data_IF_786542163630
#
_entry.id   IF_786542163630
#
_cell.length_a   1.000
_cell.length_b   1.000
_cell.length_c   1.000
_cell.angle_alpha   90.00
_cell.angle_beta   90.00
_cell.angle_gamma   90.00
#
_symmetry.space_group_name_H-M   'P 1'
#
loop_
_entity.id
_entity.type
_entity.pdbx_description
1 polymer ?
#
# COMPACT_ATOMS: atom_id res chain seq x y z
N UNK A 1 -18.76 -20.12 7.71
CA UNK A 1 -18.95 -18.35 6.81
C UNK A 1 -19.44 -17.41 7.46
N UNK A 2 -20.09 -18.03 9.07
CA UNK A 2 -20.51 -16.74 10.13
C UNK A 2 -19.07 -15.87 10.36
N UNK A 3 -17.87 -16.80 10.69
CA UNK A 3 -16.82 -15.94 11.27
C UNK A 3 -15.89 -15.01 9.99
N UNK A 4 -16.30 -15.20 8.79
CA UNK A 4 -15.40 -14.38 7.63
C UNK A 4 -16.49 -13.36 7.47
N UNK A 5 -17.42 -13.51 7.63
CA UNK A 5 -18.73 -11.93 7.28
C UNK A 5 -18.29 -11.21 8.88
N UNK A 6 -18.70 -12.24 9.95
CA UNK A 6 -18.32 -11.12 11.21
C UNK A 6 -16.58 -9.92 11.18
N UNK A 7 -16.00 -10.69 10.47
CA UNK A 7 -13.93 -9.91 10.79
C UNK A 7 -14.18 -8.98 8.96
N UNK A 8 -15.05 -9.44 8.05
CA UNK A 8 -15.00 -8.49 7.36
C UNK A 8 -15.56 -7.13 7.54
N UNK A 9 -17.23 -7.13 8.95
CA UNK A 9 -17.72 -6.73 9.05
C UNK A 9 -16.82 -5.56 10.45
N UNK A 10 -16.02 -6.14 10.62
CA UNK A 10 -15.46 -5.55 12.07
C UNK A 10 -14.66 -5.05 11.17
N UNK A 11 -13.38 -5.61 10.09
CA UNK A 11 -12.49 -4.37 9.29
C UNK A 11 -13.26 -3.04 8.69
N UNK A 12 -13.99 -3.47 8.54
CA UNK A 12 -14.67 -2.40 7.79
C UNK A 12 -15.71 -1.37 8.88
N UNK A 13 -15.69 -1.43 9.59
CA UNK A 13 -16.02 -0.79 10.97
C UNK A 13 -14.83 0.02 12.03
N UNK A 14 -13.49 -0.95 11.75
CA UNK A 14 -12.45 -0.26 12.30
C UNK A 14 -11.47 0.66 11.35
N UNK A 15 -11.83 0.39 9.93
CA UNK A 15 -11.31 1.37 8.77
C UNK A 15 -11.97 2.69 8.48
N UNK A 16 -13.79 2.38 9.15
CA UNK A 16 -14.20 3.78 8.88
C UNK A 16 -13.63 4.73 10.43
N UNK A 17 -13.72 4.05 11.11
CA UNK A 17 -13.23 4.90 12.73
C UNK A 17 -12.14 5.80 12.38
N UNK A 18 -10.97 4.75 11.35
CA UNK A 18 -9.71 5.61 11.26
C UNK A 18 -10.26 6.47 10.82
N UNK A 19 -10.89 7.01 9.84
CA UNK A 19 -11.46 8.54 9.51
C UNK A 19 -11.71 9.18 10.41
N UNK A 20 -12.85 9.11 11.03
CA UNK A 20 -13.56 9.71 12.49
C UNK A 20 -12.46 10.03 13.56
N UNK A 21 -11.45 9.58 13.60
CA UNK A 21 -10.23 10.01 14.86
C UNK A 21 -9.35 10.53 14.80
N UNK A 22 -8.99 11.23 13.72
CA UNK A 22 -8.51 12.32 13.13
C UNK A 22 -6.90 11.92 12.40
N UNK A 23 -6.42 13.00 12.52
CA UNK A 23 -5.11 13.02 11.87
C UNK A 23 -4.15 11.70 11.92
N UNK A 24 -3.78 11.96 13.04
CA UNK A 24 -2.65 11.11 13.88
C UNK A 24 -3.22 9.28 13.34
N UNK A 25 -4.59 9.23 14.19
CA UNK A 25 -4.86 8.05 14.06
C UNK A 25 -5.24 7.40 12.51
N UNK A 26 -5.92 8.31 11.12
CA UNK A 26 -6.07 7.56 9.78
C UNK A 26 -4.32 7.98 9.50
N UNK A 27 -3.07 8.23 9.63
CA UNK A 27 -2.02 8.31 8.96
C UNK A 27 -1.46 6.98 9.53
N UNK A 28 -1.60 6.86 10.92
CA UNK A 28 -0.95 5.89 11.66
C UNK A 28 -1.70 4.45 11.03
N UNK A 29 -2.79 4.09 10.87
CA UNK A 29 -3.73 3.42 10.36
C UNK A 29 -3.44 2.71 9.08
N UNK A 30 -3.44 3.73 7.79
CA UNK A 30 -3.30 3.78 6.76
C UNK A 30 -1.88 3.19 6.24
N UNK A 31 -0.50 3.89 6.74
CA UNK A 31 0.84 3.57 7.40
C UNK A 31 0.90 2.11 7.56
N UNK A 32 0.18 1.43 8.80
CA UNK A 32 0.27 0.53 9.24
C UNK A 32 -0.27 -1.06 8.33
N UNK A 33 -1.35 -0.47 7.58
CA UNK A 33 -1.68 -1.17 6.35
C UNK A 33 -0.94 -1.41 5.22
N UNK A 34 -0.60 -0.29 4.62
CA UNK A 34 0.56 -0.01 3.47
C UNK A 34 2.10 -0.92 3.88
N UNK A 35 2.08 -1.17 5.43
CA UNK A 35 3.58 -1.99 5.59
C UNK A 35 2.98 -3.39 5.66
N UNK A 36 1.85 -3.85 6.01
CA UNK A 36 1.51 -5.26 6.17
C UNK A 36 0.91 -5.76 4.52
N UNK A 37 1.00 -4.83 3.55
CA UNK A 37 0.49 -4.79 2.21
C UNK A 37 2.14 -4.99 1.16
N UNK A 38 2.67 -4.69 2.03
CA UNK A 38 4.45 -4.84 1.42
C UNK A 38 4.71 -6.18 1.90
N UNK A 39 4.71 -6.20 3.02
CA UNK A 39 5.16 -7.66 3.35
C UNK A 39 4.46 -9.04 3.19
N UNK A 40 3.46 -8.93 2.68
CA UNK A 40 2.47 -9.78 2.20
C UNK A 40 3.18 -9.76 0.65
N UNK A 41 3.23 -8.80 -0.08
CA UNK A 41 3.76 -8.42 -1.57
C UNK A 41 5.43 -9.47 -1.36
N UNK A 42 6.12 -8.79 -0.72
CA UNK A 42 7.47 -9.84 -0.69
C UNK A 42 7.39 -11.12 -0.49
N UNK A 43 6.04 -11.78 0.53
CA UNK A 43 5.92 -13.17 0.15
C UNK A 43 5.33 -13.73 -0.74
N UNK A 44 4.64 -13.28 -1.50
CA UNK A 44 4.00 -13.42 -2.91
C UNK A 44 5.25 -13.68 -3.48
N UNK A 45 5.58 -12.82 -3.58
CA UNK A 45 7.61 -12.86 -4.81
C UNK A 45 8.24 -13.74 -4.42
N UNK A 46 8.34 -14.34 -3.31
CA UNK A 46 9.44 -14.96 -2.47
C UNK A 46 8.84 -16.68 -3.21
N UNK A 47 7.78 -16.99 -3.47
CA UNK A 47 6.83 -18.37 -3.95
C UNK A 47 7.49 -18.46 -5.46
N UNK A 48 7.99 -17.29 -6.36
CA UNK A 48 8.48 -17.06 -7.90
C UNK A 48 9.73 -17.57 -7.71
N UNK A 49 10.54 -18.01 -6.31
CA UNK A 49 12.07 -18.24 -6.36
C UNK A 49 12.94 -16.83 -6.92
N UNK A 50 12.65 -15.67 -6.17
CA UNK A 50 12.60 -14.52 -6.68
C UNK A 50 12.93 -14.01 -4.64
N UNK A 51 13.98 -13.86 -4.15
CA UNK A 51 14.27 -13.64 -3.01
C UNK A 51 14.37 -11.95 -2.94
N UNK A 52 13.68 -10.98 -2.70
CA UNK A 52 13.46 -9.14 -2.74
C UNK A 52 14.47 -9.21 -1.06
N UNK A 53 15.21 -8.32 -0.74
CA UNK A 53 15.14 -7.55 0.26
C UNK A 53 14.12 -7.05 0.88
N UNK A 54 13.46 -8.15 1.58
CA UNK A 54 12.14 -7.84 2.32
C UNK A 54 12.73 -6.96 3.81
N UNK A 55 13.24 -7.31 4.74
CA UNK A 55 14.04 -6.40 5.47
C UNK A 55 14.15 -5.26 5.05
N UNK A 56 15.13 -4.76 4.21
CA UNK A 56 15.63 -3.71 4.24
C UNK A 56 14.11 -2.76 3.37
N UNK A 57 13.59 -3.34 2.48
CA UNK A 57 12.15 -2.88 1.90
C UNK A 57 11.19 -2.75 3.22
N UNK A 58 11.26 -3.09 4.38
CA UNK A 58 9.90 -2.93 4.92
C UNK A 58 10.89 -1.67 5.53
N UNK A 59 12.40 -1.60 6.05
CA UNK A 59 12.48 -0.43 7.13
C UNK A 59 12.57 1.02 6.02
N UNK A 60 12.80 0.79 4.44
CA UNK A 60 12.59 1.80 3.43
C UNK A 60 11.09 2.34 3.48
N UNK A 61 9.83 1.40 3.24
CA UNK A 61 8.59 1.34 3.55
C UNK A 61 8.23 2.29 5.07
N UNK A 62 8.62 1.88 6.18
CA UNK A 62 8.72 2.37 6.94
C UNK A 62 9.26 4.14 7.25
N UNK A 63 10.24 4.19 6.87
CA UNK A 63 11.09 5.59 6.78
C UNK A 63 9.95 6.66 5.72
N UNK A 64 9.81 5.77 4.58
CA UNK A 64 8.25 6.80 3.78
C UNK A 64 7.29 6.66 4.37
N UNK A 65 7.07 6.10 5.16
CA UNK A 65 5.57 6.00 6.08
C UNK A 65 5.82 7.64 6.93
N UNK A 66 6.86 7.24 8.22
CA UNK A 66 6.76 8.28 9.01
C UNK A 66 7.69 9.77 8.26
N UNK A 67 8.33 9.73 7.15
CA UNK A 67 8.73 10.83 6.43
C UNK A 67 7.16 11.60 5.92
N UNK A 68 6.27 11.02 5.26
CA UNK A 68 4.99 11.29 4.94
C UNK A 68 3.81 11.52 6.15
N UNK A 69 4.22 11.06 7.17
CA UNK A 69 3.18 11.52 8.15
C UNK A 69 3.90 12.71 9.13
N UNK A 70 5.29 12.52 9.24
CA UNK A 70 5.55 14.33 9.76
C UNK A 70 5.29 15.26 8.83
N UNK A 71 5.88 15.17 7.69
CA UNK A 71 5.37 16.46 6.27
C UNK A 71 4.13 16.40 6.43
N UNK A 72 3.15 15.66 6.88
CA UNK A 72 1.59 16.21 7.06
C UNK A 72 1.24 17.04 8.60
N UNK A 73 1.77 16.34 9.09
CA UNK A 73 1.66 16.75 10.71
C UNK A 73 2.85 17.99 10.82
N UNK A 74 3.02 18.66 10.29
CA UNK A 74 4.38 19.74 10.30
C UNK A 74 5.22 19.38 10.83
N UNK A 75 5.54 18.85 11.49
CA UNK A 75 6.94 18.10 12.15
C UNK A 75 8.31 18.24 11.77
N UNK A 76 8.90 18.88 12.66
CA UNK A 76 10.04 19.23 12.01
C UNK A 76 11.18 18.15 11.63
N UNK A 77 10.63 17.11 12.39
CA UNK A 77 11.99 15.87 11.53
C UNK A 77 11.92 15.65 9.70
N UNK A 78 10.79 15.71 9.07
CA UNK A 78 10.83 15.51 7.77
C UNK A 78 12.00 15.42 6.84
N UNK A 79 12.70 16.80 6.87
CA UNK A 79 14.36 16.57 6.60
C UNK A 79 15.10 15.32 6.68
N UNK A 80 15.13 15.05 8.38
CA UNK A 80 15.70 13.40 8.56
C UNK A 80 15.49 12.41 8.46
N UNK A 81 13.90 12.38 7.73
CA UNK A 81 13.22 11.14 7.26
C UNK A 81 13.88 11.10 6.05
N UNK A 82 13.67 12.18 4.83
CA UNK A 82 13.92 12.05 3.32
C UNK A 82 15.59 11.93 3.63
N UNK A 83 17.14 12.44 4.12
CA UNK A 83 18.13 12.05 4.15
C UNK A 83 18.13 10.39 4.60
N UNK A 84 17.05 9.40 5.60
CA UNK A 84 17.49 8.15 5.53
C UNK A 84 16.68 7.28 4.62
N UNK A 85 16.33 7.89 3.68
CA UNK A 85 15.34 7.13 2.46
C UNK A 85 16.76 7.42 1.71
N UNK A 86 16.84 8.10 1.34
CA UNK A 86 17.83 8.44 0.62
C UNK A 86 19.47 7.10 0.87
N UNK A 87 19.53 7.31 1.73
CA UNK A 87 20.60 6.36 2.57
C UNK A 87 20.14 5.09 2.70
N UNK A 88 19.05 4.44 2.74
CA UNK A 88 18.25 3.29 2.69
C UNK A 88 18.16 2.67 1.21
N UNK A 89 17.71 3.44 0.15
CA UNK A 89 18.18 3.28 -0.75
C UNK A 89 19.39 2.73 -1.53
N UNK A 90 20.82 3.73 -1.16
CA UNK A 90 21.58 3.41 -1.86
C UNK A 90 22.34 1.82 -0.85
N UNK A 91 21.64 1.69 0.30
CA UNK A 91 22.12 0.69 1.27
C UNK A 91 21.36 -0.60 0.95
N UNK A 92 20.27 -0.43 0.31
CA UNK A 92 19.75 -1.77 -0.48
C UNK A 92 20.41 -2.22 -2.12
N UNK A 93 21.20 -1.52 -2.56
CA UNK A 93 22.17 -1.68 -3.37
C UNK A 93 23.44 -1.97 -2.65
N UNK A 94 23.91 -1.59 -1.97
CA UNK A 94 24.87 -1.83 -1.56
C UNK A 94 25.07 -3.31 -0.43
N UNK A 95 23.77 -3.73 -0.11
CA UNK A 95 23.58 -4.83 0.44
C UNK A 95 23.50 -6.15 -0.44
N UNK A 96 22.60 -5.91 -1.71
CA UNK A 96 22.54 -6.57 -2.71
C UNK A 96 24.10 -7.48 -3.19
N UNK A 97 25.18 -6.23 -3.36
CA UNK A 97 26.67 -6.66 -3.70
C UNK A 97 27.36 -7.91 -2.97
N UNK A 98 26.81 -8.33 -1.79
CA UNK A 98 27.40 -8.99 -0.67
C UNK A 98 26.53 -10.23 -1.15
N UNK A 99 25.41 -9.92 -1.54
CA UNK A 99 24.06 -11.37 -1.48
C UNK A 99 24.37 -12.19 -2.93
N UNK A 100 24.97 -13.58 -2.69
CA UNK A 100 25.33 -14.67 -3.58
C UNK A 100 24.19 -15.18 -3.85
N UNK A 101 23.41 -14.71 -4.95
CA UNK A 101 22.50 -14.45 -5.91
C UNK A 101 23.33 -14.14 -7.66
N UNK A 102 22.35 -15.65 -8.22
CA UNK A 102 22.45 -15.53 -9.58
C UNK A 102 21.91 -14.34 -10.50
N UNK A 103 20.81 -13.38 -9.55
CA UNK A 103 20.20 -12.70 -10.28
C UNK A 103 19.79 -11.19 -9.31
N UNK A 104 20.88 -10.20 -9.14
CA UNK A 104 21.36 -9.30 -8.40
C UNK A 104 20.09 -8.07 -9.00
N UNK A 105 20.01 -7.95 -9.88
CA UNK A 105 19.47 -6.80 -10.28
C UNK A 105 17.57 -6.94 -10.48
N UNK A 106 17.33 -8.48 -10.46
CA UNK A 106 15.44 -8.58 -10.50
C UNK A 106 15.91 -8.57 -8.80
N UNK A 107 16.19 -8.87 -7.85
CA UNK A 107 16.01 -9.04 -6.76
C UNK A 107 15.76 -7.54 -5.88
N UNK A 108 16.68 -6.89 -6.26
CA UNK A 108 16.53 -5.15 -6.70
C UNK A 108 15.63 -4.52 -6.96
N UNK A 109 14.92 -4.79 -8.33
CA UNK A 109 13.92 -4.48 -9.00
C UNK A 109 12.55 -4.92 -8.24
N UNK A 110 12.49 -5.95 -7.92
CA UNK A 110 11.43 -6.52 -6.76
C UNK A 110 11.41 -5.50 -5.56
N UNK A 111 12.46 -5.42 -4.82
CA UNK A 111 12.54 -4.82 -3.71
C UNK A 111 11.85 -3.30 -4.18
N UNK A 112 11.97 -2.73 -5.03
CA UNK A 112 11.28 -1.69 -5.27
C UNK A 112 10.03 -1.49 -5.60
N UNK A 113 9.68 -2.41 -6.70
CA UNK A 113 8.33 -2.39 -7.11
C UNK A 113 7.75 -3.10 -6.10
N UNK A 114 7.98 -3.39 -5.21
CA UNK A 114 6.85 -3.67 -4.12
C UNK A 114 7.01 -2.60 -3.59
N UNK A 115 7.56 -1.21 -2.88
CA UNK A 115 7.29 -0.28 -2.57
C UNK A 115 6.26 0.33 -3.75
N UNK A 116 6.58 0.44 -4.89
CA UNK A 116 6.20 1.77 -5.97
C UNK A 116 4.82 0.99 -5.99
N UNK A 117 4.56 -0.29 -5.96
CA UNK A 117 3.05 -0.96 -6.47
C UNK A 117 1.83 -1.14 -5.30
N UNK A 118 2.48 -1.41 -4.09
CA UNK A 118 1.28 -1.40 -2.40
C UNK A 118 2.15 -0.04 -2.01
N UNK A 119 3.44 1.10 -1.61
CA UNK A 119 3.47 1.21 -0.72
C UNK A 119 2.79 2.87 -1.28
N UNK A 120 3.30 3.08 -2.52
CA UNK A 120 3.08 4.65 -3.41
C UNK A 120 1.55 5.07 -3.33
N UNK A 121 0.75 3.99 -3.61
CA UNK A 121 -0.94 4.47 -3.83
C UNK A 121 -1.14 4.84 -2.63
N UNK A 122 -1.10 3.82 -1.36
CA UNK A 122 -1.52 4.67 -0.07
C UNK A 122 -0.90 5.92 0.32
N UNK A 123 0.56 6.01 0.09
CA UNK A 123 0.74 7.32 0.47
C UNK A 123 -0.13 8.79 -0.34
N UNK A 124 -0.28 8.23 -1.73
CA UNK A 124 -0.94 9.28 -2.50
C UNK A 124 -2.55 9.28 -1.52
N UNK A 125 -3.53 8.33 -1.47
CA UNK A 125 -4.35 8.13 -0.84
C UNK A 125 -4.64 8.62 0.68
N UNK A 126 -3.30 8.69 1.31
CA UNK A 126 -2.98 9.82 2.56
C UNK A 126 -3.24 11.19 2.20
N UNK A 127 -2.29 11.28 1.14
CA UNK A 127 -2.18 13.06 0.82
C UNK A 127 -3.75 13.28 0.32
N UNK A 128 -4.12 13.06 0.03
CA UNK A 128 -5.51 13.03 -0.62
C UNK A 128 -6.45 13.83 1.03
N UNK A 129 -6.19 13.12 2.32
CA UNK A 129 -6.64 13.82 3.21
C UNK A 129 -6.36 15.11 3.70
N UNK A 130 -5.23 15.99 2.93
CA UNK A 130 -4.55 17.12 3.47
C UNK A 130 -4.71 18.16 2.40
N UNK A 131 -5.68 17.92 1.54
CA UNK A 131 -5.74 19.42 0.49
C UNK A 131 -6.88 20.12 0.57
N UNK A 132 -6.81 21.51 1.02
CA UNK A 132 -5.63 21.96 1.07
C UNK A 132 -4.46 22.59 1.76
N UNK A 133 -4.42 21.46 3.65
CA UNK A 133 -3.76 21.55 3.70
C UNK A 133 -4.13 21.09 5.36
N UNK A 134 -5.10 21.27 5.59
CA UNK A 134 -6.35 20.74 6.52
C UNK A 134 -6.43 19.54 6.77
N UNK A 135 -6.67 18.59 7.44
CA UNK A 135 -7.26 17.22 7.60
C UNK A 135 -8.89 17.38 7.47
N UNK A 136 -8.89 16.80 6.40
CA UNK A 136 -10.29 16.64 5.60
C UNK A 136 -10.54 15.40 5.01
N UNK A 137 -11.11 14.80 5.98
CA UNK A 137 -11.84 13.24 5.55
C UNK A 137 -12.85 12.27 4.65
N UNK A 138 -13.24 13.61 4.15
CA UNK A 138 -14.51 13.52 3.01
C UNK A 138 -13.55 12.94 1.58
N UNK A 139 -12.71 13.62 0.89
CA UNK A 139 -12.02 13.38 -0.11
C UNK A 139 -11.86 12.04 -0.09
N UNK A 140 -10.85 11.23 0.79
CA UNK A 140 -10.28 9.93 1.13
C UNK A 140 -11.68 8.79 1.58
N UNK A 141 -12.35 9.17 2.17
CA UNK A 141 -13.65 8.78 2.63
C UNK A 141 -14.68 8.54 1.07
N UNK A 142 -14.26 9.50 0.57
CA UNK A 142 -15.63 9.43 -1.19
C UNK A 142 -15.01 8.67 -1.90
N UNK A 143 -13.50 8.32 -1.89
CA UNK A 143 -12.79 7.68 -2.75
C UNK A 143 -12.72 6.53 -2.41
N UNK A 144 -13.14 5.83 -1.41
CA UNK A 144 -12.94 4.15 -0.66
C UNK A 144 -14.47 4.01 -1.12
N UNK A 145 -15.41 4.66 -0.64
CA UNK A 145 -16.83 4.71 -1.17
C UNK A 145 -17.38 4.52 -2.56
N UNK A 146 -17.03 5.21 -3.66
CA UNK A 146 -16.48 5.33 -5.11
C UNK A 146 -16.08 3.75 -5.43
N UNK A 147 -14.66 3.50 -4.80
CA UNK A 147 -14.26 2.10 -5.22
C UNK A 147 -14.65 0.89 -4.75
N UNK A 148 -15.53 0.86 -3.74
CA UNK A 148 -16.21 -0.61 -3.09
C UNK A 148 -17.45 -0.34 -4.16
N UNK A 149 -18.14 0.90 -4.23
CA UNK A 149 -19.36 0.64 -5.17
C UNK A 149 -19.03 0.69 -6.76
N UNK A 150 -17.91 0.98 -7.22
CA UNK A 150 -17.63 0.13 -8.53
C UNK A 150 -17.46 -0.99 -8.53
N UNK A 151 -16.55 -1.92 -7.35
CA UNK A 151 -16.38 -2.89 -7.57
C UNK A 151 -17.55 -3.95 -7.41
N UNK A 152 -18.55 -3.17 -6.51
CA UNK A 152 -20.10 -4.17 -6.35
C UNK A 152 -20.64 -4.26 -7.68
N UNK A 153 -20.69 -3.18 -8.64
CA UNK A 153 -21.19 -2.84 -9.59
C UNK A 153 -20.87 -3.16 -10.88
N UNK A 154 -19.55 -3.28 -10.44
CA UNK A 154 -19.06 -4.12 -11.40
C UNK A 154 -19.06 -5.59 -11.78
N UNK A 155 -19.42 -6.74 -10.54
CA UNK A 155 -19.81 -7.74 -10.48
C UNK A 155 -21.36 -7.98 -10.87
N UNK A 156 -22.32 -7.08 -10.68
CA UNK A 156 -23.77 -7.36 -10.83
C UNK A 156 -23.90 -6.81 -11.89
N UNK A 157 -22.87 -5.97 -12.55
CA UNK A 157 -23.48 -5.43 -14.19
C UNK A 157 -22.35 -6.42 -15.19
N UNK A 158 -21.53 -7.00 -14.75
CA UNK A 158 -21.06 -8.12 -15.46
C UNK A 158 -21.46 -9.46 -15.77
N UNK A 159 -22.14 -9.81 -14.21
CA UNK A 159 -23.17 -10.34 -14.05
C UNK A 159 -23.88 -10.70 -14.86
N UNK A 160 -24.83 -9.32 -15.18
CA UNK A 160 -26.20 -9.54 -15.44
C UNK A 160 -26.30 -9.31 -17.37
N UNK A 161 -25.10 -8.48 -17.31
CA UNK A 161 -24.90 -7.51 -18.55
C UNK A 161 -23.71 -8.49 -19.64
N UNK A 162 -22.71 -8.73 -19.24
CA UNK A 162 -21.27 -9.11 -19.43
C UNK A 162 -21.51 -10.01 -20.56
N UNK A 163 -21.10 -10.00 -21.74
CA UNK A 163 -20.98 -11.08 -22.80
C UNK A 163 -19.78 -11.59 -23.06
N UNK A 164 -18.67 -10.78 -23.44
CA UNK A 164 -17.52 -10.15 -23.96
C UNK A 164 -16.47 -9.84 -22.85
N UNK A 165 -15.48 -11.44 -22.69
CA UNK A 165 -14.42 -11.33 -21.19
C UNK A 165 -13.20 -10.54 -21.46
N UNK A 166 -12.83 -9.92 -21.32
CA UNK A 166 -11.76 -8.87 -21.01
C UNK A 166 -10.29 -9.53 -21.34
N UNK A 167 -10.45 -10.81 -20.11
CA UNK A 167 -8.73 -10.85 -20.15
C UNK A 167 -9.08 -12.54 -19.61
N UNK A 168 -9.02 -13.73 -20.37
CA UNK A 168 -9.39 -14.88 -19.95
C UNK A 168 -8.09 -15.44 -19.07
N UNK A 169 -6.76 -14.93 -19.84
CA UNK A 169 -5.85 -15.65 -19.35
C UNK A 169 -5.30 -15.12 -17.64
N UNK A 170 -5.74 -14.16 -17.25
CA UNK A 170 -5.57 -13.43 -16.09
C UNK A 170 -6.30 -13.14 -15.29
N UNK A 171 -7.66 -13.04 -15.55
CA UNK A 171 -9.08 -13.09 -14.63
C UNK A 171 -10.61 -13.24 -15.40
N UNK A 172 -10.74 -14.93 -15.73
CA UNK A 172 -11.55 -15.23 -16.83
C UNK A 172 -12.74 -14.84 -16.49
N UNK A 173 -13.59 -14.51 -15.20
CA UNK A 173 -15.19 -13.67 -15.04
C UNK A 173 -14.97 -12.14 -15.10
N UNK A 174 -14.08 -11.42 -15.66
CA UNK A 174 -14.19 -10.25 -15.80
C UNK A 174 -14.93 -9.64 -17.35
N UNK A 175 -15.61 -9.18 -17.38
CA UNK A 175 -16.59 -9.06 -18.46
C UNK A 175 -17.34 -7.02 -18.40
#
# INVERSE_FOLDING_TARGET
MKTRAITGFVFVLVMLAAFFFGPYVFLGFFSLLSLLCLFEFYGLIKTTGILPQQTNGLILGLLICAATTSFWLDASFTRYFSGLIILCCVFIFYAELYRKTDKPFLQISFTFLGLIYTLLPFVFFMAMAFLPKTFDYHLPLGFILLLWTNDTFAYLSGRQFGRNKLFERHSPKKT
#
